data_IF_634863332070
#
_entry.id   IF_634863332070
#
_cell.length_a   1.000
_cell.length_b   1.000
_cell.length_c   1.000
_cell.angle_alpha   90.00
_cell.angle_beta   90.00
_cell.angle_gamma   90.00
#
_symmetry.space_group_name_H-M   'P 1'
#
loop_
_entity.id
_entity.type
_entity.pdbx_description
1 polymer ?
#
# COMPACT_ATOMS: atom_id res chain seq x y z
N UNK A 1 -13.64 17.18 -5.14
CA UNK A 1 -12.19 16.43 -6.30
C UNK A 1 -12.30 15.31 -6.66
N UNK A 2 -12.49 15.35 -8.08
CA UNK A 2 -12.78 13.68 -8.56
C UNK A 2 -11.07 13.20 -8.62
N UNK A 3 -11.28 12.01 -7.63
CA UNK A 3 -9.73 10.78 -7.49
C UNK A 3 -10.10 10.54 -9.03
N UNK A 4 -8.32 10.58 -9.11
CA UNK A 4 -8.05 9.87 -10.61
C UNK A 4 -7.75 8.22 -10.27
N UNK A 5 -9.12 7.61 -10.89
CA UNK A 5 -8.62 6.33 -10.74
C UNK A 5 -8.07 5.66 -12.29
N UNK A 6 -6.85 4.50 -11.71
CA UNK A 6 -6.09 3.96 -12.62
C UNK A 6 -6.32 2.24 -12.39
N UNK A 7 -6.52 1.75 -13.28
CA UNK A 7 -6.66 0.26 -13.19
C UNK A 7 -5.72 -0.49 -14.36
N UNK A 8 -5.28 -1.57 -13.67
CA UNK A 8 -4.11 -2.15 -13.91
C UNK A 8 -4.75 -3.90 -13.93
N UNK A 9 -4.41 -4.65 -15.28
CA UNK A 9 -4.99 -5.68 -15.17
C UNK A 9 -3.91 -6.76 -15.59
N UNK A 10 -3.39 -7.58 -15.15
CA UNK A 10 -2.43 -8.89 -15.42
C UNK A 10 -2.99 -9.96 -15.45
N UNK A 11 -2.68 -10.85 -16.18
CA UNK A 11 -3.08 -12.50 -17.25
C UNK A 11 -4.61 -12.44 -17.37
N UNK A 12 -5.34 -11.12 -17.66
CA UNK A 12 -6.85 -11.25 -17.54
C UNK A 12 -7.11 -10.25 -18.49
N UNK A 13 -8.18 -10.13 -19.13
CA UNK A 13 -9.28 -8.94 -20.20
C UNK A 13 -9.68 -8.10 -18.82
N UNK A 14 -9.95 -6.96 -19.54
CA UNK A 14 -11.02 -6.35 -18.57
C UNK A 14 -11.80 -6.08 -19.21
N UNK A 15 -13.19 -6.85 -18.59
CA UNK A 15 -14.38 -6.48 -19.41
C UNK A 15 -14.62 -5.11 -18.67
N UNK A 16 -15.42 -4.36 -19.77
CA UNK A 16 -16.36 -3.46 -19.57
C UNK A 16 -17.02 -3.27 -18.17
N UNK A 17 -17.89 -4.39 -17.89
CA UNK A 17 -18.63 -4.43 -16.68
C UNK A 17 -17.74 -4.76 -15.49
N UNK A 18 -16.68 -5.49 -15.37
CA UNK A 18 -15.66 -5.36 -14.13
C UNK A 18 -15.10 -3.88 -14.32
N UNK A 19 -14.25 -2.85 -15.22
CA UNK A 19 -14.19 -1.99 -15.07
C UNK A 19 -14.90 -0.76 -14.76
N UNK A 20 -16.68 -0.29 -15.08
CA UNK A 20 -17.38 0.22 -14.49
C UNK A 20 -17.67 0.00 -13.05
N UNK A 21 -17.96 -1.46 -12.84
CA UNK A 21 -17.85 -1.91 -11.06
C UNK A 21 -17.18 -1.16 -10.61
N UNK A 22 -15.51 -1.27 -10.76
CA UNK A 22 -14.28 -0.95 -10.09
C UNK A 22 -14.22 0.39 -9.68
N UNK A 23 -14.81 1.36 -11.15
CA UNK A 23 -14.98 2.96 -11.08
C UNK A 23 -15.95 3.32 -10.20
N UNK A 24 -17.22 2.70 -10.41
CA UNK A 24 -18.11 3.08 -9.28
C UNK A 24 -17.95 3.02 -7.98
N UNK A 25 -17.52 1.77 -7.64
CA UNK A 25 -17.21 1.72 -6.14
C UNK A 25 -15.52 2.39 -5.64
N UNK A 26 -14.61 2.40 -6.81
CA UNK A 26 -13.85 3.44 -6.11
C UNK A 26 -14.10 4.90 -6.10
N UNK A 27 -14.75 5.23 -6.56
CA UNK A 27 -14.92 6.52 -6.84
C UNK A 27 -15.80 6.64 -5.33
N UNK A 28 -16.41 6.06 -4.38
CA UNK A 28 -17.24 6.49 -3.14
C UNK A 28 -16.45 6.74 -2.41
N UNK A 29 -14.53 6.13 -2.25
CA UNK A 29 -13.91 6.47 -1.15
C UNK A 29 -13.50 8.28 -1.39
N UNK A 30 -13.94 8.74 -2.28
CA UNK A 30 -13.89 10.66 -1.86
C UNK A 30 -14.55 10.91 -0.85
N UNK A 31 -15.90 9.91 -0.72
CA UNK A 31 -16.50 10.46 0.44
C UNK A 31 -16.23 10.02 1.56
N UNK A 32 -14.91 9.55 2.06
CA UNK A 32 -14.36 9.11 3.14
C UNK A 32 -13.53 9.45 3.73
N UNK A 33 -12.42 10.25 2.51
CA UNK A 33 -11.70 10.60 2.95
C UNK A 33 -11.07 11.84 1.84
N UNK A 34 -11.21 13.21 2.13
CA UNK A 34 -11.08 14.26 1.01
C UNK A 34 -9.71 14.46 0.73
N UNK A 35 -9.18 13.65 1.06
CA UNK A 35 -7.41 14.35 0.67
C UNK A 35 -7.21 13.39 -0.48
N UNK A 36 -7.88 12.22 -0.77
CA UNK A 36 -7.86 11.19 -1.82
C UNK A 36 -7.49 11.74 -3.03
N UNK A 37 -5.83 12.11 -3.73
CA UNK A 37 -5.72 12.72 -5.21
C UNK A 37 -5.77 11.30 -6.20
N UNK A 38 -5.15 10.09 -5.74
CA UNK A 38 -5.01 9.01 -6.76
C UNK A 38 -5.71 7.52 -6.24
N UNK A 39 -6.34 6.83 -6.77
CA UNK A 39 -6.24 5.54 -6.52
C UNK A 39 -6.17 4.35 -7.65
N UNK A 40 -5.07 3.64 -7.71
CA UNK A 40 -5.08 2.82 -8.45
C UNK A 40 -5.33 1.23 -8.00
N UNK A 41 -5.98 0.30 -8.91
CA UNK A 41 -6.64 -0.86 -8.50
C UNK A 41 -5.47 -1.82 -9.37
N UNK A 42 -4.89 -3.06 -9.36
CA UNK A 42 -4.27 -3.63 -10.17
C UNK A 42 -4.83 -5.13 -9.76
N UNK A 43 -5.55 -5.45 -10.73
CA UNK A 43 -6.31 -6.90 -10.90
C UNK A 43 -5.36 -7.59 -11.85
N UNK A 44 -5.33 -9.23 -10.95
CA UNK A 44 -4.34 -10.58 -11.34
C UNK A 44 -4.93 -11.45 -11.17
N UNK A 45 -4.88 -12.09 -12.16
CA UNK A 45 -5.30 -13.82 -12.11
C UNK A 45 -4.29 -14.53 -12.26
N UNK A 46 -4.01 -14.72 -10.69
CA UNK A 46 -2.66 -15.92 -10.46
C UNK A 46 -2.56 -16.88 -11.33
N UNK A 47 -2.19 -17.39 -12.41
CA UNK A 47 -2.31 -18.67 -13.18
C UNK A 47 -1.47 -19.76 -12.02
N UNK A 48 -0.79 -19.31 -11.35
CA UNK A 48 -0.14 -20.49 -10.61
C UNK A 48 -0.28 -20.92 -9.07
N UNK A 49 -1.76 -20.08 -8.43
CA UNK A 49 -2.44 -20.53 -7.40
C UNK A 49 -2.34 -21.52 -7.08
N UNK A 50 -2.00 -22.03 -5.57
CA UNK A 50 -2.37 -23.79 -5.42
C UNK A 50 -3.35 -24.14 -5.48
N UNK A 51 -4.12 -23.29 -4.77
CA UNK A 51 -6.00 -23.40 -4.33
C UNK A 51 -6.55 -21.82 -5.50
N UNK A 52 -7.62 -23.09 -6.01
CA UNK A 52 -8.76 -22.12 -6.70
C UNK A 52 -8.95 -20.72 -6.19
N UNK A 53 -9.17 -21.18 -5.27
CA UNK A 53 -9.63 -19.60 -4.06
C UNK A 53 -8.65 -18.92 -3.81
N UNK A 54 -7.71 -18.75 -4.51
CA UNK A 54 -6.27 -17.44 -4.58
C UNK A 54 -6.15 -17.07 -5.61
N UNK A 55 -6.92 -17.66 -6.89
CA UNK A 55 -6.90 -16.97 -8.18
C UNK A 55 -7.04 -15.70 -8.61
N UNK A 56 -7.90 -15.12 -8.36
CA UNK A 56 -8.30 -13.81 -7.96
C UNK A 56 -7.85 -12.82 -7.02
N UNK A 57 -6.63 -12.03 -7.70
CA UNK A 57 -6.37 -11.14 -7.39
C UNK A 57 -6.41 -9.72 -6.73
N UNK A 58 -6.83 -9.02 -6.31
CA UNK A 58 -7.57 -7.63 -6.41
C UNK A 58 -6.56 -6.99 -5.34
N UNK A 59 -5.48 -5.91 -5.60
CA UNK A 59 -5.03 -4.89 -5.27
C UNK A 59 -5.10 -3.54 -5.09
N UNK A 60 -5.67 -2.90 -4.06
CA UNK A 60 -5.90 -0.97 -4.25
C UNK A 60 -4.73 -0.41 -3.49
N UNK A 61 -4.42 0.45 -4.02
CA UNK A 61 -3.24 1.72 -3.61
C UNK A 61 -4.10 3.01 -3.62
N UNK A 62 -4.39 3.91 -2.51
CA UNK A 62 -4.51 4.61 -2.65
C UNK A 62 -3.54 5.95 -2.32
N UNK A 63 -3.51 6.52 -2.70
CA UNK A 63 -2.53 8.41 -2.74
C UNK A 63 -3.31 9.63 -2.33
N UNK A 64 -2.84 10.28 -1.15
CA UNK A 64 -3.13 11.18 -0.51
C UNK A 64 -2.20 12.60 -0.11
N UNK A 65 -2.73 13.53 0.27
CA UNK A 65 -1.86 14.19 1.02
C UNK A 65 -1.80 13.25 2.46
N UNK A 66 -0.35 13.25 2.50
CA UNK A 66 0.25 12.63 3.74
C UNK A 66 -0.14 10.97 4.13
N UNK A 67 -0.40 10.58 3.08
CA UNK A 67 -1.59 9.32 3.44
C UNK A 67 -1.28 8.09 2.41
N UNK A 68 -0.59 7.24 2.47
CA UNK A 68 -0.93 5.84 1.53
C UNK A 68 -1.53 4.59 1.95
N UNK A 69 -2.52 4.22 1.35
CA UNK A 69 -3.08 3.04 1.96
C UNK A 69 -3.14 2.20 0.75
N UNK A 70 -2.87 0.70 1.22
CA UNK A 70 -3.35 -0.13 0.46
C UNK A 70 -3.58 -1.82 1.07
N UNK A 71 -3.84 -2.05 0.60
CA UNK A 71 -4.75 -3.32 0.89
C UNK A 71 -4.49 -4.49 -0.49
N UNK A 72 -4.45 -5.63 -0.03
CA UNK A 72 -4.33 -6.43 -1.53
C UNK A 72 -5.54 -7.74 -0.70
N UNK A 73 -6.55 -8.43 -1.42
CA UNK A 73 -7.17 -9.67 -1.14
C UNK A 73 -7.31 -10.77 -2.51
N UNK A 74 -7.48 -11.50 -2.10
CA UNK A 74 -7.47 -12.86 -2.85
C UNK A 74 -8.68 -13.85 -2.79
N UNK A 75 -9.33 -14.20 -3.62
CA UNK A 75 -10.93 -14.72 -3.60
C UNK A 75 -10.43 -16.12 -5.04
N UNK A 76 -11.71 -16.63 -5.40
CA UNK A 76 -11.86 -17.58 -6.32
C UNK A 76 -12.88 -16.62 -7.36
N UNK A 77 -13.39 -15.34 -7.23
CA UNK A 77 -14.06 -14.43 -8.18
C UNK A 77 -13.51 -12.87 -7.71
N UNK A 78 -13.58 -12.05 -9.11
CA UNK A 78 -12.73 -10.71 -9.36
C UNK A 78 -13.59 -9.79 -8.79
N UNK A 79 -14.92 -10.19 -8.72
CA UNK A 79 -15.31 -8.80 -7.91
C UNK A 79 -15.65 -9.42 -6.33
N UNK A 80 -15.86 -10.24 -6.25
CA UNK A 80 -15.13 -10.44 -4.52
C UNK A 80 -14.15 -10.29 -4.30
N UNK A 81 -13.07 -10.53 -4.59
CA UNK A 81 -11.95 -9.47 -4.36
C UNK A 81 -12.13 -8.04 -4.52
N UNK A 82 -12.56 -7.39 -5.32
CA UNK A 82 -12.64 -6.11 -5.11
C UNK A 82 -13.42 -5.80 -4.21
N UNK A 83 -14.22 -6.25 -3.94
CA UNK A 83 -14.70 -5.87 -2.43
C UNK A 83 -14.70 -5.69 -1.45
N UNK A 84 -13.91 -6.96 -0.94
CA UNK A 84 -13.25 -7.53 0.09
C UNK A 84 -11.97 -6.25 0.13
N UNK A 85 -11.19 -6.13 -0.89
CA UNK A 85 -10.18 -4.64 -0.54
C UNK A 85 -10.57 -4.12 -0.42
N UNK A 86 -11.76 -3.47 -0.77
CA UNK A 86 -12.23 -2.05 -0.95
C UNK A 86 -12.59 -1.53 0.82
N UNK A 87 -13.67 -2.35 1.58
CA UNK A 87 -13.61 -3.24 3.33
C UNK A 87 -12.41 -2.74 3.95
N UNK A 88 -11.27 -3.57 3.14
CA UNK A 88 -9.99 -3.47 3.81
C UNK A 88 -9.48 -2.15 3.94
N UNK A 89 -9.44 -1.32 3.09
CA UNK A 89 -9.31 -0.02 2.89
C UNK A 89 -10.16 0.76 3.57
N UNK A 90 -12.00 0.44 3.24
CA UNK A 90 -12.08 1.46 4.53
C UNK A 90 -12.15 1.28 5.52
N UNK A 91 -12.10 0.17 6.73
CA UNK A 91 -11.45 -0.12 7.88
C UNK A 91 -10.15 0.54 8.08
N UNK A 92 -9.10 0.76 7.06
CA UNK A 92 -7.47 1.28 6.89
C UNK A 92 -7.65 3.03 7.00
N UNK A 93 -8.73 3.35 6.33
CA UNK A 93 -9.53 4.66 6.31
C UNK A 93 -9.86 5.15 7.73
N UNK A 94 -10.70 4.54 8.22
CA UNK A 94 -11.33 4.75 9.50
C UNK A 94 -10.45 4.88 11.01
N UNK A 95 -9.68 4.36 10.93
CA UNK A 95 -7.98 4.06 11.40
C UNK A 95 -7.25 5.47 11.75
N UNK A 96 -6.91 5.95 10.36
CA UNK A 96 -6.21 6.94 10.10
C UNK A 96 -7.08 8.17 10.88
N UNK A 97 -8.35 8.19 10.56
CA UNK A 97 -8.73 9.05 10.54
C UNK A 97 -8.98 9.51 12.65
N UNK A 98 -9.39 8.50 12.78
CA UNK A 98 -9.70 8.00 14.28
C UNK A 98 -8.08 8.51 14.81
N UNK A 99 -7.18 7.86 14.43
CA UNK A 99 -5.47 8.42 14.91
C UNK A 99 -5.54 10.36 14.63
N UNK A 100 -5.57 10.57 13.79
CA UNK A 100 -5.58 12.18 13.26
C UNK A 100 -6.47 12.68 14.31
N UNK A 101 -7.07 12.74 14.47
CA UNK A 101 -8.36 13.75 15.33
C UNK A 101 -7.85 13.01 17.20
N UNK A 102 -7.31 12.27 17.33
CA UNK A 102 -6.89 12.01 18.62
C UNK A 102 -5.32 13.25 18.66
N UNK A 103 -4.50 13.24 17.70
CA UNK A 103 -3.29 13.87 17.34
C UNK A 103 -3.61 15.35 17.26
N UNK A 104 -4.49 15.88 17.35
CA UNK A 104 -4.96 17.32 17.10
C UNK A 104 -4.55 18.52 18.46
N UNK A 105 -3.68 17.75 19.34
CA UNK A 105 -3.41 18.33 20.41
C UNK A 105 -2.16 18.73 20.26
N UNK A 106 -1.18 18.06 19.51
CA UNK A 106 -0.15 18.36 19.51
C UNK A 106 0.56 19.30 18.15
N UNK A 107 0.44 20.46 17.92
CA UNK A 107 0.45 21.38 16.90
C UNK A 107 1.52 20.82 15.79
N UNK A 108 1.77 19.38 15.48
CA UNK A 108 2.82 19.62 13.90
C UNK A 108 2.19 19.25 13.17
N UNK A 109 1.71 19.99 11.24
CA UNK A 109 1.25 19.44 10.29
C UNK A 109 1.61 18.59 9.53
N UNK A 110 0.64 17.77 9.39
CA UNK A 110 1.27 16.67 8.34
C UNK A 110 1.31 17.19 6.94
N UNK A 111 1.90 18.22 6.33
CA UNK A 111 1.58 18.75 5.56
C UNK A 111 3.47 18.26 4.79
N UNK A 112 3.98 17.48 5.04
CA UNK A 112 5.36 17.28 4.84
C UNK A 112 5.81 15.71 4.01
N UNK A 113 4.74 14.81 4.29
CA UNK A 113 4.72 13.25 3.85
C UNK A 113 4.37 13.05 2.41
N UNK A 114 4.39 13.85 1.54
CA UNK A 114 4.22 13.33 0.15
C UNK A 114 5.53 13.28 -0.90
N UNK A 115 5.65 12.03 -1.06
CA UNK A 115 6.17 11.58 -1.80
C UNK A 115 6.72 9.96 -2.36
N UNK A 116 5.51 8.93 -2.07
CA UNK A 116 6.07 7.50 -3.06
C UNK A 116 5.25 7.80 -3.95
N UNK A 117 6.33 7.40 -5.16
CA UNK A 117 6.27 6.89 -6.21
C UNK A 117 6.63 5.54 -6.45
N UNK A 118 6.38 4.40 -6.29
CA UNK A 118 6.67 3.50 -7.21
C UNK A 118 7.30 3.43 -8.88
N UNK A 119 7.90 3.31 -8.70
CA UNK A 119 9.00 3.47 -10.23
C UNK A 119 8.19 1.92 -11.08
N UNK A 120 7.70 1.99 -12.18
CA UNK A 120 7.25 0.72 -12.59
C UNK A 120 7.80 -0.67 -12.74
N UNK A 121 7.42 -1.53 -12.78
CA UNK A 121 8.16 -3.11 -12.57
C UNK A 121 8.02 -3.76 -14.28
N UNK A 122 9.51 -4.09 -14.80
CA UNK A 122 9.88 -4.82 -15.61
C UNK A 122 10.17 -5.80 -15.02
N UNK A 123 9.06 -7.26 -15.88
CA UNK A 123 9.72 -8.33 -14.55
C UNK A 123 10.60 -9.33 -16.30
N UNK A 124 11.90 -9.25 -15.87
CA UNK A 124 12.35 -10.31 -16.79
C UNK A 124 12.82 -11.29 -15.60
N UNK A 125 12.48 -12.83 -15.47
CA UNK A 125 12.87 -14.10 -15.51
C UNK A 125 14.29 -14.39 -15.85
N UNK A 126 15.31 -14.53 -14.72
CA UNK A 126 16.14 -15.43 -14.95
C UNK A 126 16.71 -16.10 -13.94
N UNK A 127 17.19 -17.51 -13.95
CA UNK A 127 17.20 -18.51 -12.69
C UNK A 127 18.76 -18.60 -12.29
N UNK A 128 19.10 -17.94 -11.34
CA UNK A 128 20.83 -18.52 -10.58
C UNK A 128 20.70 -18.07 -9.35
N UNK A 129 21.04 -17.74 -8.32
CA UNK A 129 21.63 -16.59 -7.43
C UNK A 129 21.71 -15.71 -8.03
N UNK A 130 20.69 -14.86 -8.47
CA UNK A 130 21.02 -13.71 -9.14
C UNK A 130 19.78 -13.21 -8.10
N UNK A 131 19.89 -11.77 -7.29
CA UNK A 131 18.60 -10.84 -7.50
C UNK A 131 17.10 -10.93 -8.39
N UNK A 132 16.37 -11.86 -7.92
CA UNK A 132 15.72 -12.24 -8.81
C UNK A 132 14.40 -11.11 -8.94
N UNK A 133 14.63 -10.03 -7.83
CA UNK A 133 13.87 -8.52 -8.38
C UNK A 133 14.27 -7.57 -7.78
N UNK A 134 14.65 -6.04 -8.55
CA UNK A 134 15.24 -4.83 -7.38
C UNK A 134 13.96 -4.08 -7.77
N UNK A 135 14.05 -3.08 -6.72
CA UNK A 135 12.36 -1.97 -6.41
C UNK A 135 13.61 -1.32 -6.06
N UNK A 136 13.55 0.03 -6.41
CA UNK A 136 13.49 1.46 -5.83
C UNK A 136 12.77 2.44 -5.26
N UNK A 137 12.46 2.71 -3.68
CA UNK A 137 12.06 3.67 -3.15
C UNK A 137 12.53 4.74 -2.66
N UNK A 138 11.98 5.77 -2.73
CA UNK A 138 12.11 7.36 -2.48
C UNK A 138 11.86 6.58 -0.88
N UNK A 139 13.22 7.19 -0.33
CA UNK A 139 13.02 7.14 1.52
C UNK A 139 12.49 8.54 1.82
N UNK A 140 11.04 8.88 2.40
CA UNK A 140 11.23 10.04 3.33
C UNK A 140 11.44 10.34 4.70
N UNK A 141 12.02 11.10 5.01
CA UNK A 141 11.88 11.36 6.63
C UNK A 141 11.21 11.19 7.54
N UNK A 142 11.48 10.38 8.32
CA UNK A 142 10.19 10.32 9.66
C UNK A 142 10.98 9.55 10.85
N UNK A 143 10.19 9.82 11.81
CA UNK A 143 10.49 9.17 12.69
C UNK A 143 10.34 7.83 13.68
N UNK A 144 10.84 6.96 13.88
CA UNK A 144 10.38 5.47 14.60
C UNK A 144 8.65 4.83 14.80
N UNK A 145 7.86 6.05 14.87
CA UNK A 145 6.51 5.80 15.44
C UNK A 145 6.21 6.27 13.95
N UNK A 146 6.55 6.91 13.18
CA UNK A 146 6.04 7.51 11.98
C UNK A 146 5.96 6.24 11.30
N UNK A 147 7.13 5.58 11.21
CA UNK A 147 7.85 4.10 10.70
C UNK A 147 6.46 3.22 10.95
N UNK A 148 6.59 3.05 12.18
CA UNK A 148 5.68 1.99 12.27
C UNK A 148 4.33 2.37 12.07
N UNK A 149 4.08 3.15 11.91
CA UNK A 149 2.26 3.59 11.34
C UNK A 149 2.13 3.12 9.95
N UNK A 150 3.24 3.85 9.33
CA UNK A 150 3.10 3.67 7.83
C UNK A 150 3.24 2.20 7.76
N UNK A 151 4.33 1.59 8.27
CA UNK A 151 4.47 -0.04 8.06
C UNK A 151 3.43 -1.04 7.65
N UNK A 152 2.05 -0.44 9.23
CA UNK A 152 1.13 -1.00 9.23
C UNK A 152 -0.09 -0.68 8.38
N UNK A 153 0.05 1.01 8.26
CA UNK A 153 -0.98 1.46 7.16
C UNK A 153 -0.53 0.64 5.58
N UNK A 154 0.21 0.48 5.33
CA UNK A 154 0.99 -0.18 3.64
C UNK A 154 0.77 -1.52 3.57
N UNK A 155 0.20 -1.96 4.67
CA UNK A 155 0.35 -3.59 5.03
C UNK A 155 1.40 -4.80 4.78
N UNK A 156 2.58 -3.98 5.09
CA UNK A 156 3.83 -4.86 5.17
C UNK A 156 4.32 -4.92 6.52
N UNK A 157 4.18 -6.45 6.20
CA UNK A 157 4.03 -7.46 7.38
C UNK A 157 5.44 -7.93 7.79
N UNK A 158 6.56 -7.44 6.72
CA UNK A 158 8.12 -8.43 6.86
C UNK A 158 8.59 -7.18 7.51
N UNK A 159 8.74 -6.13 6.64
CA UNK A 159 10.16 -5.10 6.64
C UNK A 159 9.26 -3.75 6.35
N UNK A 160 10.25 -3.02 6.93
CA UNK A 160 9.82 -1.30 6.19
C UNK A 160 11.04 -0.96 6.34
N UNK A 161 11.44 0.03 5.51
CA UNK A 161 12.67 1.17 5.09
C UNK A 161 12.43 2.38 5.11
N UNK A 162 13.13 3.14 6.15
CA UNK A 162 12.67 4.87 6.38
C UNK A 162 14.17 5.63 6.17
N UNK A 163 13.99 6.60 5.94
CA UNK A 163 15.24 7.31 6.43
C UNK A 163 14.73 8.31 7.84
N UNK A 164 15.59 8.12 9.05
CA UNK A 164 15.39 8.51 10.43
C UNK A 164 15.38 9.63 10.34
N UNK A 165 14.58 10.64 11.29
CA UNK A 165 14.93 12.03 11.23
C UNK A 165 15.68 12.36 12.47
N UNK A 166 16.17 11.63 13.47
CA UNK A 166 16.91 11.84 14.57
C UNK A 166 18.85 11.54 13.91
N UNK A 167 18.66 10.56 12.94
CA UNK A 167 19.63 10.43 12.75
C UNK A 167 20.51 10.11 11.25
N UNK A 168 19.41 10.52 10.48
CA UNK A 168 19.75 10.71 9.19
C UNK A 168 20.20 9.56 8.64
N UNK A 169 19.83 8.69 8.93
CA UNK A 169 20.29 7.28 8.91
C UNK A 169 19.09 6.73 8.30
N UNK A 170 19.62 5.63 7.56
CA UNK A 170 18.63 4.61 6.64
C UNK A 170 18.32 3.32 7.62
N UNK A 171 17.11 3.45 8.14
CA UNK A 171 16.94 2.12 9.29
C UNK A 171 15.37 1.12 9.04
N UNK A 172 15.92 0.17 9.21
CA UNK A 172 14.77 -1.05 9.08
C UNK A 172 14.06 -1.22 9.92
N UNK A 173 12.82 -1.16 9.82
CA UNK A 173 11.55 -1.76 10.74
C UNK A 173 11.33 -3.45 10.83
N UNK A 174 11.61 -4.34 11.03
CA UNK A 174 11.30 -5.49 10.75
C UNK A 174 9.77 -6.44 11.95
N UNK A 175 9.10 -7.39 11.13
CA UNK A 175 8.54 -7.98 12.54
C UNK A 175 9.15 -9.34 12.48
N UNK A 176 9.39 -9.49 14.05
CA UNK A 176 9.87 -10.76 14.72
C UNK A 176 8.90 -11.36 14.57
N UNK A 177 9.41 -13.30 14.84
CA UNK A 177 8.56 -14.08 14.61
C UNK A 177 7.24 -14.01 15.95
N UNK A 178 7.30 -13.46 17.17
CA UNK A 178 6.78 -13.62 18.35
C UNK A 178 5.84 -12.57 17.71
N UNK A 179 5.63 -11.47 16.90
CA UNK A 179 5.30 -10.70 16.60
C UNK A 179 5.20 -9.07 17.13
N UNK A 180 6.30 -8.98 17.72
CA UNK A 180 6.73 -7.83 17.84
C UNK A 180 7.59 -7.23 16.84
N UNK A 181 8.04 -5.67 16.99
CA UNK A 181 8.90 -5.11 16.12
C UNK A 181 10.23 -5.17 16.87
N UNK A 182 11.33 -5.39 15.67
CA UNK A 182 12.76 -4.58 15.91
C UNK A 182 13.15 -3.35 14.88
N UNK A 183 14.07 -3.28 15.39
CA UNK A 183 14.71 -2.12 14.32
C UNK A 183 16.09 -2.35 14.36
N UNK A 184 16.31 -2.10 12.87
CA UNK A 184 17.80 -2.50 12.56
C UNK A 184 18.07 -0.88 12.18
N UNK A 185 19.51 -0.21 12.88
CA UNK A 185 19.96 1.23 13.25
C UNK A 185 21.17 0.77 12.08
N UNK A 186 21.46 1.85 11.04
CA UNK A 186 22.72 1.59 10.06
C UNK A 186 23.07 2.52 10.54
N UNK A 187 25.10 2.45 10.45
CA UNK A 187 25.69 3.47 10.83
C UNK A 187 26.68 3.49 9.34
N UNK A 188 26.96 4.20 8.43
CA UNK A 188 27.77 4.52 7.70
C UNK A 188 29.13 4.85 8.35
N UNK A 189 30.14 4.09 8.34
CA UNK A 189 31.58 4.43 8.38
C UNK A 189 32.56 5.52 7.35
#
# INVERSE_FOLDING_TARGET
MTVQIEINVKNMDLSDQLREYVEKKVAKLDRYLDTIDQAQVDLTHAKTARNAKDRQVAQLTIRGKGVVLRAEERTEDMFASVDLVLDKIYRQIERYKGRHWRSRGDGRSAADLASFEPLGTEEEETSSETIARRKRHLLSPMDEREAIEQMLLLGHDDFFIFLNTVDSQVNILYRRRDGTLGLIETENK
#
